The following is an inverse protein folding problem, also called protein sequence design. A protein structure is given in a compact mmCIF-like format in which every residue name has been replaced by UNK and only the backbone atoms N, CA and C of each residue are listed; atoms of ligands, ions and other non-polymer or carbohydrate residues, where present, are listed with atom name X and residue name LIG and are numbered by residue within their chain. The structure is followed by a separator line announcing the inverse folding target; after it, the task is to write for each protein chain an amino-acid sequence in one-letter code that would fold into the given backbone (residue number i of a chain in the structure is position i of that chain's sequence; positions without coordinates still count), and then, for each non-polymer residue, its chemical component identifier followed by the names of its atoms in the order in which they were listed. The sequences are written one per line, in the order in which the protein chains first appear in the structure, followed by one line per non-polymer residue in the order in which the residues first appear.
data_IF_479990001414
#
_entry.id   IF_479990001414
#
_cell.length_a   1.000
_cell.length_b   1.000
_cell.length_c   1.000
_cell.angle_alpha   90.00
_cell.angle_beta   90.00
_cell.angle_gamma   90.00
#
_symmetry.space_group_name_H-M   'P 1'
#
loop_
_entity.id
_entity.type
_entity.pdbx_description
1 polymer ?
#
# COMPACT_ATOMS: atom_id res chain seq x y z
N UNK A 1 38.29 11.52 18.69
CA UNK A 1 37.24 12.10 19.60
C UNK A 1 35.79 11.72 19.23
N UNK A 2 35.44 10.86 18.94
CA UNK A 2 33.99 10.40 18.69
C UNK A 2 33.28 9.81 19.92
N UNK A 3 32.05 10.26 20.64
CA UNK A 3 30.61 9.57 19.61
C UNK A 3 30.06 10.67 19.90
N UNK A 4 29.14 10.93 18.58
CA UNK A 4 28.23 11.50 18.40
C UNK A 4 27.17 10.63 17.51
N UNK A 5 26.58 9.34 18.72
CA UNK A 5 25.62 9.03 18.36
C UNK A 5 24.23 9.33 18.04
N UNK A 6 24.20 9.67 17.45
CA UNK A 6 22.73 10.33 17.19
C UNK A 6 21.10 9.95 17.37
N UNK A 7 20.61 10.99 17.89
CA UNK A 7 19.25 10.44 18.69
C UNK A 7 18.42 9.38 17.78
N UNK A 8 18.95 8.58 16.88
CA UNK A 8 18.63 7.57 15.75
C UNK A 8 18.14 6.01 16.43
N UNK A 9 19.14 5.82 17.66
CA UNK A 9 19.35 4.64 18.18
C UNK A 9 17.58 4.23 18.96
N UNK A 10 16.91 5.11 19.27
CA UNK A 10 15.40 4.65 20.03
C UNK A 10 14.23 4.87 18.74
N UNK A 11 14.55 4.69 17.54
CA UNK A 11 13.00 4.95 17.18
C UNK A 11 12.25 3.65 17.16
N UNK A 12 10.98 3.61 17.56
CA UNK A 12 10.27 2.53 17.30
C UNK A 12 10.34 1.61 16.22
N UNK A 13 10.08 0.20 16.47
CA UNK A 13 10.13 -0.66 15.50
C UNK A 13 8.85 -0.14 14.45
N UNK A 14 9.62 -0.73 12.55
CA UNK A 14 8.45 -0.50 11.52
C UNK A 14 6.98 -1.32 12.08
N UNK A 15 7.09 -2.21 12.57
CA UNK A 15 5.39 -2.38 13.01
C UNK A 15 4.78 -1.50 13.58
N UNK A 16 5.48 -0.98 14.50
CA UNK A 16 4.49 0.24 15.24
C UNK A 16 4.38 1.09 14.65
N UNK A 17 5.17 1.66 13.82
CA UNK A 17 5.30 2.72 12.98
C UNK A 17 3.95 2.28 12.47
N UNK A 18 3.84 1.20 11.59
CA UNK A 18 2.90 0.63 10.22
C UNK A 18 1.37 0.72 10.90
N UNK A 19 1.59 0.71 12.49
CA UNK A 19 -0.13 0.22 13.38
C UNK A 19 -0.58 1.97 13.58
N UNK A 20 0.50 2.73 13.44
CA UNK A 20 -0.04 4.05 13.76
C UNK A 20 -0.21 4.54 12.54
N UNK A 21 -0.35 4.62 11.02
CA UNK A 21 -0.41 5.20 9.64
C UNK A 21 -2.04 4.72 10.29
N UNK A 22 -3.02 6.13 9.45
CA UNK A 22 -4.63 5.94 10.01
C UNK A 22 -4.58 5.43 8.57
N UNK A 23 -3.99 4.62 7.24
CA UNK A 23 -4.14 4.34 6.04
C UNK A 23 -3.63 2.42 6.52
N UNK A 24 -4.74 1.81 5.46
CA UNK A 24 -4.55 0.43 5.10
C UNK A 24 -2.81 0.71 4.26
N UNK A 25 -2.01 -0.23 5.03
CA UNK A 25 -0.16 -0.01 5.15
C UNK A 25 -0.32 -1.70 4.95
N UNK A 26 0.80 -2.23 4.17
CA UNK A 26 1.31 -3.65 3.98
C UNK A 26 2.80 -3.20 3.72
N UNK A 27 3.83 -4.33 4.52
CA UNK A 27 5.34 -4.71 4.31
C UNK A 27 5.12 -5.76 3.38
N UNK A 28 5.84 -5.68 1.98
CA UNK A 28 6.21 -6.67 1.44
C UNK A 28 7.75 -7.29 1.17
N UNK A 29 7.79 -8.01 1.45
CA UNK A 29 9.47 -8.68 1.09
C UNK A 29 9.75 -8.76 -0.37
N UNK A 30 11.28 -7.85 -0.75
CA UNK A 30 11.81 -8.87 -1.89
C UNK A 30 11.49 -10.50 -2.26
N UNK A 31 11.17 -10.89 -1.32
CA UNK A 31 10.74 -12.47 -1.32
C UNK A 31 9.24 -12.61 -2.08
N UNK A 32 8.45 -11.55 -2.77
CA UNK A 32 7.42 -11.51 -2.91
C UNK A 32 5.96 -11.68 -1.83
N UNK A 33 6.53 -12.39 -0.20
CA UNK A 33 5.25 -12.21 0.60
C UNK A 33 5.13 -10.70 1.06
N UNK A 34 3.85 -11.00 1.62
CA UNK A 34 3.53 -9.68 2.72
C UNK A 34 3.85 -10.65 4.36
N UNK A 35 4.84 -9.73 4.58
CA UNK A 35 5.86 -9.91 6.10
C UNK A 35 5.16 -9.11 7.21
N UNK A 36 4.13 -7.87 6.51
CA UNK A 36 3.07 -7.18 7.83
C UNK A 36 2.04 -6.67 6.96
N UNK A 37 1.03 -6.49 7.70
CA UNK A 37 0.12 -5.63 7.30
C UNK A 37 -0.86 -4.69 8.45
N UNK A 38 -1.20 -4.00 8.77
CA UNK A 38 -1.41 -3.41 10.06
C UNK A 38 -3.39 -3.47 9.56
N UNK A 39 -3.81 -3.32 10.62
CA UNK A 39 -5.19 -3.76 11.11
C UNK A 39 -5.73 -3.02 9.86
N UNK A 40 -5.74 -1.80 9.48
CA UNK A 40 -6.90 -1.22 8.22
C UNK A 40 -6.54 -1.88 6.78
N UNK A 41 -5.24 -2.45 7.04
CA UNK A 41 -5.28 -3.59 5.57
C UNK A 41 -5.58 -4.92 5.68
N UNK A 42 -4.96 -5.44 6.99
CA UNK A 42 -6.47 -6.65 7.65
C UNK A 42 -7.78 -6.42 7.40
N UNK A 43 -8.66 -5.14 7.39
CA UNK A 43 -9.85 -5.09 7.37
C UNK A 43 -10.36 -4.79 5.96
N UNK A 44 -9.38 -4.72 5.06
CA UNK A 44 -9.46 -4.73 3.29
C UNK A 44 -8.78 -5.80 3.03
N UNK A 45 -8.24 -6.82 3.18
CA UNK A 45 -7.88 -8.07 2.96
C UNK A 45 -8.26 -9.38 3.00
N UNK A 46 -8.99 -9.03 4.64
CA UNK A 46 -9.05 -10.19 5.50
C UNK A 46 -7.69 -10.41 6.38
N UNK A 47 -7.80 -11.36 7.79
CA UNK A 47 -6.58 -11.04 8.30
C UNK A 47 -6.10 -12.36 7.87
N UNK A 48 -5.97 -13.04 6.44
CA UNK A 48 -5.17 -13.92 6.55
C UNK A 48 -4.11 -13.50 5.38
N UNK A 49 -4.04 -12.40 5.42
CA UNK A 49 -3.25 -11.82 4.61
C UNK A 49 -1.60 -11.77 4.41
N UNK A 50 -1.09 -11.81 5.62
CA UNK A 50 0.02 -12.27 6.27
C UNK A 50 0.83 -13.41 5.59
N UNK A 51 1.90 -13.36 5.53
CA UNK A 51 3.06 -14.73 4.58
C UNK A 51 1.98 -15.19 3.65
N UNK A 52 1.53 -14.47 2.62
CA UNK A 52 0.82 -14.54 1.57
C UNK A 52 1.52 -13.77 0.61
N UNK A 53 2.07 -14.76 -0.56
CA UNK A 53 2.49 -13.67 -2.19
C UNK A 53 1.33 -13.08 -2.21
N UNK A 54 1.85 -11.72 -2.54
CA UNK A 54 1.06 -10.29 -3.01
C UNK A 54 0.34 -10.76 -3.75
N UNK A 55 0.27 -11.24 -5.34
CA UNK A 55 -0.29 -11.10 -6.01
C UNK A 55 -1.42 -11.92 -5.88
N UNK A 56 -1.54 -13.18 -5.02
CA UNK A 56 -3.00 -13.60 -4.53
C UNK A 56 -3.68 -13.30 -3.83
N UNK A 57 -3.26 -12.13 -2.82
CA UNK A 57 -4.16 -11.12 -2.25
C UNK A 57 -4.78 -9.98 -3.09
N UNK A 58 -4.05 -9.10 -3.39
CA UNK A 58 -4.42 -7.88 -3.92
C UNK A 58 -5.09 -8.02 -5.58
N UNK A 59 -4.36 -9.10 -6.08
CA UNK A 59 -5.36 -9.57 -7.43
C UNK A 59 -5.75 -8.52 -8.19
N UNK A 60 -4.71 -7.84 -8.33
CA UNK A 60 -5.07 -7.07 -9.98
C UNK A 60 -3.12 -6.74 -10.60
N UNK A 61 -3.46 -6.81 -11.94
CA UNK A 61 -2.80 -6.43 -12.67
C UNK A 61 -1.65 -5.42 -12.87
N UNK A 62 -1.89 -4.08 -12.46
CA UNK A 62 -1.35 -2.83 -12.40
C UNK A 62 -0.12 -3.06 -11.34
N UNK A 63 -1.53 -3.30 -9.90
CA UNK A 63 -0.68 -3.76 -8.62
C UNK A 63 0.27 -4.07 -8.91
N UNK A 64 0.58 -5.41 -9.38
CA UNK A 64 1.72 -6.48 -9.27
C UNK A 64 2.54 -5.93 -10.26
N UNK A 65 2.73 -5.40 -11.14
CA UNK A 65 3.62 -4.97 -11.89
C UNK A 65 4.12 -4.10 -11.37
N UNK A 66 3.62 -2.93 -10.62
CA UNK A 66 4.13 -1.94 -9.85
C UNK A 66 5.11 -2.31 -8.82
N UNK A 67 4.31 -3.34 -7.84
CA UNK A 67 5.71 -3.92 -6.88
C UNK A 67 6.67 -4.59 -7.75
N UNK A 68 6.77 -5.32 -8.66
CA UNK A 68 7.75 -6.27 -9.11
C UNK A 68 8.76 -4.59 -9.94
N UNK A 69 8.29 -4.04 -10.40
CA UNK A 69 9.11 -2.79 -10.90
C UNK A 69 9.77 -2.46 -10.00
N UNK A 70 9.46 -1.86 -8.62
CA UNK A 70 9.90 -1.39 -7.51
C UNK A 70 10.87 -2.16 -7.03
N UNK A 71 10.80 -3.61 -6.82
CA UNK A 71 11.57 -4.47 -6.80
C UNK A 71 12.66 -4.44 -7.19
N UNK A 72 12.56 -4.31 -8.58
CA UNK A 72 13.88 -4.39 -9.64
C UNK A 72 14.68 -3.05 -9.55
N UNK A 73 14.06 -1.65 -9.68
CA UNK A 73 14.51 -0.81 -9.76
C UNK A 73 14.57 0.66 -8.52
N UNK A 74 13.96 0.10 -7.54
CA UNK A 74 13.43 0.72 -6.13
C UNK A 74 13.01 2.12 -6.16
N UNK A 75 12.31 2.53 -7.38
CA UNK A 75 12.12 3.97 -7.64
C UNK A 75 10.95 3.48 -6.99
N UNK A 76 9.85 5.22 -6.05
CA UNK A 76 8.63 4.77 -5.89
C UNK A 76 7.60 4.92 -6.87
N UNK A 77 6.19 4.32 -6.92
CA UNK A 77 5.70 3.69 -7.89
C UNK A 77 3.92 4.24 -7.38
N UNK A 78 2.97 4.71 -7.77
CA UNK A 78 2.02 5.09 -8.08
C UNK A 78 1.09 4.38 -9.01
N UNK A 79 0.10 3.63 -8.72
CA UNK A 79 -1.43 2.83 -9.38
C UNK A 79 -2.51 3.27 -8.81
N UNK A 80 -3.45 2.94 -9.81
CA UNK A 80 -4.95 2.83 -8.82
C UNK A 80 -5.50 1.41 -8.96
N UNK A 81 -5.87 1.28 -7.95
CA UNK A 81 -6.86 -0.47 -7.98
C UNK A 81 -8.13 -0.16 -7.13
N UNK A 82 -9.04 -0.64 -7.95
CA UNK A 82 -10.64 -1.27 -8.01
C UNK A 82 -10.94 -1.99 -7.25
N UNK A 83 -11.50 -2.07 -5.80
CA UNK A 83 -12.08 -2.95 -5.62
C UNK A 83 -13.61 -3.27 -5.04
N UNK A 84 -14.80 -4.30 -4.80
CA UNK A 84 -15.89 -3.66 -4.50
C UNK A 84 -15.78 -5.02 -2.85
N UNK A 85 -16.46 -3.74 -2.10
CA UNK A 85 -16.71 -4.55 -0.63
C UNK A 85 -18.16 -4.16 -0.67
N UNK A 86 -18.42 -5.71 -0.40
CA UNK A 86 -20.09 -5.83 0.39
C UNK A 86 -21.02 -4.60 -1.03
N UNK A 87 -20.96 -4.88 -1.81
CA UNK A 87 -21.36 -4.27 -2.96
C UNK A 87 -21.16 -2.41 -3.37
N UNK A 88 -20.56 -2.02 -2.42
CA UNK A 88 -19.79 -0.46 -2.54
C UNK A 88 -18.41 -0.82 -3.38
N UNK A 89 -17.92 -0.13 -4.98
CA UNK A 89 -16.62 0.16 -5.30
C UNK A 89 -16.43 1.31 -4.45
N UNK A 90 -14.53 0.75 -4.16
CA UNK A 90 -14.04 1.34 -3.82
C UNK A 90 -13.01 1.55 -4.99
N UNK A 91 -12.25 2.84 -4.55
CA UNK A 91 -11.10 2.66 -5.88
C UNK A 91 -10.07 3.40 -4.60
N UNK A 92 -8.95 2.94 -4.57
CA UNK A 92 -7.30 3.46 -4.21
C UNK A 92 -6.53 3.79 -5.31
N UNK A 93 -6.30 4.85 -4.71
CA UNK A 93 -4.26 5.28 -5.18
C UNK A 93 -3.58 4.41 -4.06
N UNK A 94 -2.69 3.47 -4.93
CA UNK A 94 -1.63 2.66 -4.20
C UNK A 94 -0.06 3.33 -4.53
N UNK A 95 0.32 3.64 -3.69
CA UNK A 95 1.69 4.17 -3.10
C UNK A 95 2.52 2.87 -2.75
N UNK A 96 3.79 2.43 -3.60
CA UNK A 96 4.73 1.41 -3.22
C UNK A 96 5.84 2.11 -3.50
N UNK A 97 6.58 2.18 -2.40
CA UNK A 97 8.29 2.79 -2.04
C UNK A 97 9.03 2.03 -1.26
N UNK A 98 10.51 1.49 -1.40
CA UNK A 98 11.29 1.02 -1.43
C UNK A 98 11.73 1.06 0.41
N UNK A 99 11.58 0.60 1.41
CA UNK A 99 12.10 0.75 2.90
C UNK A 99 13.55 -0.04 2.75
N UNK A 100 14.49 0.33 2.54
CA UNK A 100 16.03 -0.29 3.12
C UNK A 100 16.27 -0.95 1.24
N UNK A 101 16.32 -2.07 1.23
CA UNK A 101 17.19 -2.60 0.68
C UNK A 101 16.55 -4.35 0.18
N UNK A 102 15.27 -4.58 1.50
CA UNK A 102 14.49 -5.71 1.04
C UNK A 102 13.19 -5.62 1.27
N UNK A 103 13.21 -4.12 1.48
CA UNK A 103 11.06 -3.97 2.07
C UNK A 103 11.20 -3.16 1.02
N UNK A 104 9.39 -3.54 0.88
CA UNK A 104 8.74 -2.60 0.51
C UNK A 104 7.38 -1.77 1.15
N UNK A 105 6.92 -1.01 0.93
CA UNK A 105 5.83 -0.26 1.76
C UNK A 105 4.40 -0.05 0.75
N UNK A 106 3.92 -0.61 0.90
CA UNK A 106 2.14 -0.05 -0.12
C UNK A 106 1.52 -0.08 1.02
N UNK A 107 0.83 1.24 0.40
CA UNK A 107 -0.31 2.18 1.09
C UNK A 107 -1.65 2.77 0.22
N UNK A 108 -2.48 1.96 0.63
CA UNK A 108 -3.67 2.27 0.05
C UNK A 108 -4.63 3.70 0.04
N UNK A 109 -4.97 4.88 -0.40
CA UNK A 109 -5.10 6.32 0.19
C UNK A 109 -6.18 6.00 -0.50
N UNK A 110 -8.02 5.96 -0.40
CA UNK A 110 -8.86 5.77 -0.78
C UNK A 110 -9.61 7.20 -1.26
N UNK A 111 -9.41 6.88 -2.89
CA UNK A 111 -10.03 7.98 -3.41
C UNK A 111 -11.11 8.07 -4.49
N UNK A 112 -12.17 7.10 -3.33
CA UNK A 112 -13.84 6.69 -3.88
C UNK A 112 -14.10 7.92 -3.77
N UNK A 113 -14.45 8.80 -3.27
CA UNK A 113 -15.02 10.61 -2.89
C UNK A 113 -14.55 11.26 -4.30
N UNK A 114 -13.41 11.70 -4.63
CA UNK A 114 -13.01 11.65 -5.12
C UNK A 114 -13.29 11.52 -7.08
N UNK A 115 -13.20 10.28 -7.00
CA UNK A 115 -13.55 9.85 -8.38
C UNK A 115 -15.28 10.01 -8.34
N UNK A 116 -15.54 9.69 -7.87
CA UNK A 116 -17.56 9.69 -7.70
C UNK A 116 -17.86 10.88 -8.18
N UNK A 117 -17.01 12.04 -7.71
CA UNK A 117 -17.08 13.74 -7.72
C UNK A 117 -17.01 13.74 -9.37
N UNK A 118 -15.50 13.15 -9.81
CA UNK A 118 -15.52 13.29 -11.28
C UNK A 118 -15.88 12.59 -12.15
N UNK A 119 -16.50 11.32 -11.83
CA UNK A 119 -17.48 10.97 -12.42
C UNK A 119 -19.24 11.77 -12.83
N UNK A 120 -19.68 12.02 -11.75
CA UNK A 120 -20.46 13.24 -11.82
C UNK A 120 -19.85 14.20 -12.67
N UNK A 121 -18.88 15.03 -12.62
CA UNK A 121 -18.87 15.92 -14.01
C UNK A 121 -18.76 15.21 -15.13
N UNK A 122 -18.08 14.32 -15.42
CA UNK A 122 -18.06 13.71 -17.11
C UNK A 122 -19.54 13.51 -17.26
N UNK A 123 -20.30 12.83 -17.01
CA UNK A 123 -21.95 12.88 -17.09
C UNK A 123 -22.24 14.01 -17.00
N UNK A 124 -22.52 14.73 -16.41
CA UNK A 124 -23.04 16.21 -16.55
C UNK A 124 -22.51 17.78 -18.01
N UNK A 125 -21.08 16.95 -18.28
CA UNK A 125 -21.01 17.70 -19.59
C UNK A 125 -21.28 16.60 -20.68
N UNK A 126 -21.52 15.55 -20.56
CA UNK A 126 -21.92 15.08 -22.08
C UNK A 126 -23.36 15.07 -22.44
N UNK A 127 -23.87 15.54 -21.67
CA UNK A 127 -25.85 15.82 -21.45
C UNK A 127 -25.55 17.49 -21.81
#
# INVERSE_FOLDING_TARGET
MSPSTSKIENYPNLIEFLDAIPLPGVIIGTDEFVHYANKKARDLFGDLIQDRHYITVMRDPEVSDAIEAVIKDSDTRKTRWATSLSSVDLVFEVHIASIGSQHLLVTFEDSTQVERSNQIREILLLM
#
